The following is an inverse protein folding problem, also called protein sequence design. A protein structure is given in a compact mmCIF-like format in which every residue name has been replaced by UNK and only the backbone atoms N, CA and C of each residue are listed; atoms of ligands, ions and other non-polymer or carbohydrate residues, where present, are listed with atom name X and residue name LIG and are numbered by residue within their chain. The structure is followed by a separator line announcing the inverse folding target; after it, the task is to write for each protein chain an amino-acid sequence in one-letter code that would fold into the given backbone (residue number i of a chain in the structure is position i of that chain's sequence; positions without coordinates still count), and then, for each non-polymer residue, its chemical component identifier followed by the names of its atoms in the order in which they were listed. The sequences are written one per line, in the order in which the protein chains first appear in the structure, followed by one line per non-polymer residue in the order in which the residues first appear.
data_IF_873801160510
#
_entry.id   IF_873801160510
#
_cell.length_a   1.000
_cell.length_b   1.000
_cell.length_c   1.000
_cell.angle_alpha   90.00
_cell.angle_beta   90.00
_cell.angle_gamma   90.00
#
_symmetry.space_group_name_H-M   'P 1'
#
loop_
_entity.id
_entity.type
_entity.pdbx_description
1 polymer ?
#
# COMPACT_ATOMS: atom_id res chain seq x y z
N UNK A 1 -10.34 2.40 21.05
CA UNK A 1 -8.85 3.66 20.51
C UNK A 1 -7.82 2.39 20.36
N UNK A 2 -8.10 2.03 18.98
CA UNK A 2 -7.24 0.98 18.39
C UNK A 2 -5.91 1.62 18.22
N UNK A 3 -4.55 1.67 19.05
CA UNK A 3 -2.96 1.72 19.11
C UNK A 3 -2.92 1.11 17.98
N UNK A 4 -2.49 2.16 17.35
CA UNK A 4 -1.60 2.05 15.60
C UNK A 4 -0.03 1.68 16.09
N UNK A 5 0.03 0.84 16.47
CA UNK A 5 1.57 0.18 16.15
C UNK A 5 1.66 0.24 15.13
N UNK A 6 2.75 0.68 14.51
CA UNK A 6 3.24 0.43 13.17
C UNK A 6 4.26 0.00 13.72
N UNK A 7 4.24 -1.22 13.07
CA UNK A 7 4.63 -2.92 13.07
C UNK A 7 6.02 -2.28 12.57
N UNK A 8 6.90 -1.79 13.43
CA UNK A 8 8.48 -1.39 12.78
C UNK A 8 9.43 -2.49 13.16
N UNK A 9 10.11 -3.04 12.66
CA UNK A 9 10.54 -4.04 12.26
C UNK A 9 12.42 -3.92 12.29
N UNK A 10 12.95 -4.47 12.82
CA UNK A 10 14.67 -3.89 12.54
C UNK A 10 15.01 -5.45 12.41
N UNK A 11 16.35 -5.78 10.78
CA UNK A 11 16.76 -6.54 10.95
C UNK A 11 18.29 -5.92 10.77
N UNK A 12 19.18 -7.45 10.47
CA UNK A 12 20.58 -7.16 10.32
C UNK A 12 21.02 -8.43 9.34
N UNK A 13 22.23 -8.09 8.62
CA UNK A 13 22.72 -9.31 7.93
C UNK A 13 23.34 -8.85 6.70
N UNK A 14 23.63 -9.96 5.40
CA UNK A 14 24.54 -9.57 4.63
C UNK A 14 23.49 -9.19 3.22
N UNK A 15 23.95 -8.52 2.44
CA UNK A 15 22.93 -8.28 1.15
C UNK A 15 22.94 -9.38 0.18
N UNK A 16 22.11 -9.97 -0.14
CA UNK A 16 22.19 -11.28 -0.54
C UNK A 16 22.04 -10.87 -2.09
N UNK A 17 21.30 -9.95 -2.62
CA UNK A 17 20.67 -9.59 -3.84
C UNK A 17 20.32 -8.12 -4.01
N UNK A 18 20.37 -7.62 -4.90
CA UNK A 18 19.98 -5.42 -5.44
C UNK A 18 18.96 -6.03 -6.33
N UNK A 19 17.93 -5.63 -6.15
CA UNK A 19 17.25 -5.30 -7.41
C UNK A 19 16.38 -4.11 -7.35
N UNK A 20 17.04 -3.31 -8.31
CA UNK A 20 16.96 -1.22 -8.52
C UNK A 20 17.05 -0.78 -6.59
N UNK A 21 15.64 -0.43 -6.92
CA UNK A 21 15.50 0.09 -5.21
C UNK A 21 15.46 -0.61 -4.03
N UNK A 22 15.09 -2.15 -4.46
CA UNK A 22 14.80 -3.45 -3.54
C UNK A 22 16.20 -3.83 -3.28
N UNK A 23 16.43 -4.52 -2.18
CA UNK A 23 17.66 -5.37 -1.74
C UNK A 23 16.72 -6.53 -0.82
N UNK A 24 17.56 -7.86 -1.44
CA UNK A 24 17.47 -9.14 -0.33
C UNK A 24 18.47 -9.01 0.69
N UNK A 25 17.82 -8.98 2.01
CA UNK A 25 18.86 -9.33 3.21
C UNK A 25 19.26 -10.61 3.40
N UNK A 26 19.98 -11.43 3.47
CA UNK A 26 20.29 -13.04 4.20
C UNK A 26 20.91 -12.26 6.57
N UNK A 27 19.36 -12.94 6.91
CA UNK A 27 19.84 -12.41 7.98
C UNK A 27 19.80 -13.53 9.13
N UNK A 28 19.28 -13.50 10.27
CA UNK A 28 19.61 -14.47 11.36
C UNK A 28 17.79 -15.14 11.19
N UNK A 29 16.70 -14.48 10.77
CA UNK A 29 15.43 -14.97 10.47
C UNK A 29 15.17 -15.36 8.97
N UNK A 30 16.60 -15.77 8.55
CA UNK A 30 16.29 -16.05 7.15
C UNK A 30 16.43 -14.85 5.88
N UNK A 31 16.30 -15.07 4.58
CA UNK A 31 15.98 -14.12 3.89
C UNK A 31 15.09 -13.20 3.74
N UNK A 32 15.07 -11.87 3.77
CA UNK A 32 13.87 -10.71 3.97
C UNK A 32 14.08 -10.04 2.44
N UNK A 33 13.20 -9.69 2.15
CA UNK A 33 13.10 -8.42 1.06
C UNK A 33 13.23 -6.78 1.90
N UNK A 34 13.95 -5.85 1.46
CA UNK A 34 13.81 -4.66 1.85
C UNK A 34 13.75 -3.85 0.86
N UNK A 35 12.93 -2.81 1.07
CA UNK A 35 12.79 -1.74 -0.10
C UNK A 35 12.99 -0.11 0.40
N UNK A 36 13.59 0.42 -0.30
CA UNK A 36 14.36 1.82 -0.19
C UNK A 36 13.59 2.53 -0.91
N UNK A 37 12.81 2.22 -1.87
CA UNK A 37 12.13 3.27 -3.00
C UNK A 37 12.95 3.96 -3.60
N UNK A 38 12.21 4.16 -4.99
CA UNK A 38 13.41 4.72 -6.50
C UNK A 38 14.19 5.96 -5.74
N UNK A 39 13.14 7.09 -4.77
CA UNK A 39 14.03 8.09 -4.25
C UNK A 39 15.47 7.55 -3.35
N UNK A 40 14.82 7.43 -2.64
CA UNK A 40 15.73 6.35 -1.25
C UNK A 40 17.06 5.86 -1.60
N UNK A 41 16.79 4.97 -2.97
CA UNK A 41 18.40 4.53 -3.40
C UNK A 41 19.12 5.14 -4.39
N UNK A 42 18.62 6.68 -4.75
CA UNK A 42 19.38 7.35 -5.54
C UNK A 42 20.90 7.76 -4.93
N UNK A 43 20.93 7.88 -3.68
CA UNK A 43 22.39 8.32 -3.47
C UNK A 43 22.87 7.14 -2.09
N UNK A 44 22.68 5.76 -2.30
CA UNK A 44 22.78 4.35 -2.07
C UNK A 44 22.92 3.32 -2.68
N UNK A 45 24.36 3.01 -2.41
CA UNK A 45 24.68 2.00 -3.49
C UNK A 45 25.24 0.97 -2.81
N UNK A 46 24.37 0.02 -2.62
CA UNK A 46 24.22 -1.31 -2.32
C UNK A 46 24.91 -2.36 -2.95
N UNK A 47 25.83 -3.22 -2.54
CA UNK A 47 26.65 -4.96 -3.33
C UNK A 47 25.93 -5.44 -2.77
N UNK A 48 26.31 -6.87 -3.49
CA UNK A 48 25.98 -7.90 -2.91
C UNK A 48 27.35 -8.29 -1.76
N UNK A 49 27.11 -8.75 -0.57
CA UNK A 49 28.08 -8.88 0.24
C UNK A 49 28.09 -8.11 1.51
N UNK A 50 27.64 -6.68 1.25
CA UNK A 50 27.65 -5.97 2.05
C UNK A 50 27.26 -6.19 3.37
N UNK A 51 27.50 -6.19 4.63
CA UNK A 51 27.19 -5.79 5.97
C UNK A 51 26.19 -4.17 6.53
N UNK A 52 24.91 -4.96 6.44
CA UNK A 52 23.83 -3.36 6.68
C UNK A 52 23.10 -3.84 7.90
N UNK A 53 22.67 -2.98 8.86
CA UNK A 53 21.04 -3.46 9.59
C UNK A 53 20.35 -2.31 9.12
N UNK A 54 18.55 -2.20 9.51
CA UNK A 54 17.89 -1.59 8.55
C UNK A 54 16.88 -1.64 9.91
N UNK A 55 16.09 -0.32 9.72
CA UNK A 55 14.81 -0.63 10.41
C UNK A 55 13.80 0.00 9.49
N UNK A 56 12.35 -0.55 9.08
CA UNK A 56 11.44 -0.04 8.79
C UNK A 56 9.59 -1.05 9.01
N UNK A 57 8.97 -0.75 8.23
CA UNK A 57 7.55 -1.02 8.50
C UNK A 57 7.32 -2.21 7.91
N UNK A 58 7.06 -3.78 8.52
CA UNK A 58 6.78 -4.28 7.56
C UNK A 58 5.70 -4.45 6.61
N UNK A 59 5.31 -4.82 5.94
CA UNK A 59 4.71 -5.33 4.68
C UNK A 59 4.23 -6.83 4.66
N UNK A 60 3.28 -7.57 3.74
CA UNK A 60 3.38 -8.95 3.65
C UNK A 60 4.74 -9.06 2.83
N UNK A 61 5.06 -8.87 1.78
CA UNK A 61 5.99 -9.16 0.90
C UNK A 61 7.59 -8.40 1.49
N UNK A 62 7.40 -7.54 2.60
CA UNK A 62 8.88 -7.02 2.16
C UNK A 62 8.69 -5.55 3.20
N UNK A 63 10.21 -5.05 3.71
CA UNK A 63 10.02 -4.20 5.23
C UNK A 63 10.76 -2.91 3.79
N UNK A 64 9.37 -1.92 4.10
CA UNK A 64 9.66 -0.39 4.10
C UNK A 64 10.72 0.21 4.84
N UNK A 65 11.69 0.22 4.59
CA UNK A 65 13.30 0.10 5.45
C UNK A 65 13.01 2.12 5.65
N UNK A 66 13.01 2.63 6.56
CA UNK A 66 13.23 4.16 7.19
C UNK A 66 14.09 4.62 7.61
N UNK A 67 15.25 3.53 7.99
CA UNK A 67 16.58 3.98 8.20
C UNK A 67 17.43 2.50 8.13
N UNK A 68 18.50 3.11 7.45
CA UNK A 68 19.56 1.90 6.50
C UNK A 68 20.95 2.03 7.49
N UNK A 69 21.19 1.42 8.52
CA UNK A 69 23.07 1.56 8.55
C UNK A 69 24.01 0.36 7.78
N UNK A 70 25.05 1.19 7.25
CA UNK A 70 25.93 0.49 6.64
C UNK A 70 26.80 0.20 7.34
N UNK A 71 28.05 -0.47 6.74
CA UNK A 71 29.35 -1.52 7.29
C UNK A 71 30.28 -0.51 7.79
N UNK A 72 30.31 0.83 7.21
CA UNK A 72 31.04 1.88 7.86
C UNK A 72 30.72 2.59 9.11
N UNK A 73 28.95 2.14 9.31
CA UNK A 73 28.09 2.34 10.39
C UNK A 73 27.87 3.81 10.00
N UNK A 74 27.60 4.53 9.03
CA UNK A 74 27.00 5.55 8.31
C UNK A 74 25.55 5.28 8.58
N UNK A 75 24.30 6.03 8.72
CA UNK A 75 23.18 5.70 8.88
C UNK A 75 22.35 6.96 7.74
N UNK A 76 21.51 6.17 6.98
CA UNK A 76 20.60 6.79 5.74
C UNK A 76 19.41 6.97 6.34
N UNK A 77 18.56 7.90 6.78
CA UNK A 77 17.12 8.14 7.08
C UNK A 77 16.54 7.97 5.42
N UNK A 78 15.15 7.35 5.35
CA UNK A 78 14.40 6.92 4.06
C UNK A 78 13.48 7.58 4.10
N UNK A 79 12.94 8.57 3.19
CA UNK A 79 11.84 9.06 2.99
C UNK A 79 10.60 8.55 2.59
N UNK A 80 9.73 8.26 3.11
CA UNK A 80 8.32 7.82 2.44
C UNK A 80 7.51 8.98 2.17
N UNK A 81 7.20 9.17 0.81
CA UNK A 81 6.34 10.76 0.81
C UNK A 81 5.09 10.05 0.86
N UNK A 82 4.26 10.28 1.22
CA UNK A 82 2.60 10.41 1.24
C UNK A 82 2.29 10.46 -0.07
N UNK A 83 1.57 9.54 -0.60
CA UNK A 83 0.76 9.48 -2.08
C UNK A 83 -0.02 11.13 -1.45
N UNK A 84 0.63 12.14 -2.49
CA UNK A 84 -0.84 13.16 -2.55
C UNK A 84 -1.69 12.89 -3.07
N UNK A 85 -2.92 13.11 -2.19
CA UNK A 85 -4.14 12.86 -2.42
C UNK A 85 -4.61 14.11 -3.88
N UNK A 86 -4.04 13.39 -5.28
CA UNK A 86 -4.64 14.32 -6.42
C UNK A 86 -6.33 14.87 -6.36
N UNK A 87 -6.73 15.81 -6.29
CA UNK A 87 -8.06 16.47 -6.24
C UNK A 87 -8.40 15.69 -8.38
N UNK A 88 -9.62 14.96 -8.11
CA UNK A 88 -9.63 14.57 -9.27
C UNK A 88 -11.22 15.30 -9.77
N UNK A 89 -11.04 15.23 -11.23
CA UNK A 89 -12.25 16.04 -11.69
C UNK A 89 -13.75 15.81 -11.07
N UNK A 90 -14.61 16.60 -11.08
CA UNK A 90 -15.35 16.31 -10.87
C UNK A 90 -16.07 15.28 -11.07
N UNK A 91 -17.16 14.69 -10.14
CA UNK A 91 -17.81 13.17 -11.14
C UNK A 91 -19.17 13.69 -10.77
N UNK A 92 -20.01 13.06 -11.05
CA UNK A 92 -21.17 12.97 -10.90
C UNK A 92 -21.46 11.85 -9.87
N UNK A 93 -21.53 11.63 -8.36
CA UNK A 93 -21.96 10.50 -7.49
C UNK A 93 -23.37 9.81 -7.75
N UNK A 94 -24.11 10.57 -7.77
CA UNK A 94 -25.70 10.29 -8.49
C UNK A 94 -26.22 9.29 -9.11
N UNK A 95 -24.93 9.73 -10.20
CA UNK A 95 -24.41 8.10 -11.76
C UNK A 95 -24.09 6.50 -10.55
N UNK A 96 -23.63 6.87 -9.82
CA UNK A 96 -23.15 5.96 -9.25
C UNK A 96 -24.23 5.21 -8.67
N UNK A 97 -25.07 6.14 -7.64
CA UNK A 97 -26.07 5.43 -6.65
C UNK A 97 -26.83 4.87 -7.83
N UNK A 98 -27.04 5.80 -8.72
CA UNK A 98 -28.44 5.05 -9.56
C UNK A 98 -28.44 3.58 -10.42
N UNK A 99 -26.84 3.59 -10.87
CA UNK A 99 -26.60 2.35 -11.41
C UNK A 99 -26.53 0.84 -10.48
N UNK A 100 -26.02 1.23 -8.94
CA UNK A 100 -25.83 0.51 -8.05
C UNK A 100 -27.65 -0.26 -7.38
N UNK A 101 -28.43 1.06 -7.33
CA UNK A 101 -29.90 1.02 -7.70
C UNK A 101 -30.40 -0.28 -8.73
N UNK A 102 -30.49 0.38 -9.78
CA UNK A 102 -30.96 -0.06 -11.11
C UNK A 102 -30.28 -1.78 -11.05
N UNK A 103 -28.87 -2.11 -10.82
CA UNK A 103 -28.49 -3.63 -10.22
C UNK A 103 -29.39 -4.52 -8.79
N UNK A 104 -29.91 -3.65 -8.25
CA UNK A 104 -30.78 -4.25 -6.81
C UNK A 104 -30.08 -3.89 -6.11
N UNK A 105 -29.09 -3.04 -5.47
CA UNK A 105 -28.59 -2.88 -4.21
C UNK A 105 -28.84 -1.86 -3.51
N UNK A 106 -29.47 -1.99 -2.71
CA UNK A 106 -29.98 -0.57 -1.29
C UNK A 106 -28.27 0.11 -1.08
N UNK A 107 -28.51 1.34 -1.43
CA UNK A 107 -26.98 1.88 -0.75
C UNK A 107 -27.61 2.66 0.48
N UNK A 108 -26.12 2.40 1.05
CA UNK A 108 -25.80 3.20 2.43
C UNK A 108 -24.41 3.98 1.65
N UNK A 109 -24.92 5.25 2.37
CA UNK A 109 -23.78 6.08 2.95
C UNK A 109 -23.29 7.04 1.79
N UNK A 110 -22.53 7.52 1.74
CA UNK A 110 -21.95 8.50 0.52
C UNK A 110 -20.63 7.70 -0.25
N UNK A 111 -20.78 7.56 -1.85
CA UNK A 111 -20.21 7.00 -2.64
C UNK A 111 -18.53 7.94 -2.67
N UNK A 112 -17.74 7.14 -2.16
CA UNK A 112 -16.20 7.37 -2.14
C UNK A 112 -15.67 7.97 -3.34
N UNK A 113 -15.27 9.00 -3.53
CA UNK A 113 -14.51 9.36 -5.00
C UNK A 113 -13.04 8.95 -5.27
N UNK A 114 -12.50 7.65 -5.43
CA UNK A 114 -11.17 7.13 -6.59
C UNK A 114 -11.06 7.94 -7.45
N UNK A 115 -9.64 7.53 -8.33
CA UNK A 115 -9.27 8.35 -9.83
C UNK A 115 -10.53 8.10 -10.34
N UNK A 116 -10.47 6.39 -10.91
CA UNK A 116 -11.45 6.34 -12.03
C UNK A 116 -12.58 5.69 -11.60
N UNK A 117 -13.13 5.78 -10.45
CA UNK A 117 -14.76 5.01 -10.55
C UNK A 117 -14.77 5.31 -8.94
N UNK A 118 -16.16 5.29 -8.03
CA UNK A 118 -16.77 5.46 -6.40
C UNK A 118 -16.56 4.13 -6.22
N UNK A 119 -16.49 4.54 -4.93
CA UNK A 119 -16.69 3.08 -4.28
C UNK A 119 -17.81 3.37 -3.48
N UNK A 120 -18.80 2.66 -2.76
CA UNK A 120 -19.50 2.46 -2.29
C UNK A 120 -20.43 1.23 -2.01
N UNK A 121 -21.05 1.14 -0.51
CA UNK A 121 -21.55 0.23 -0.11
C UNK A 121 -22.79 -0.02 -0.59
N UNK A 122 -23.10 -0.76 -1.11
CA UNK A 122 -24.61 -1.62 -0.99
C UNK A 122 -24.96 -2.82 -0.66
N UNK A 123 -26.37 -3.24 0.04
CA UNK A 123 -26.54 -4.78 0.19
C UNK A 123 -27.53 -5.10 -0.49
N UNK A 124 -27.59 -6.46 -1.11
CA UNK A 124 -27.77 -7.22 -2.13
C UNK A 124 -28.20 -8.83 -1.47
N UNK A 125 -29.01 -9.52 -1.53
CA UNK A 125 -29.12 -11.03 -1.83
C UNK A 125 -28.65 -11.05 -0.10
N UNK A 126 -29.17 -10.24 0.65
CA UNK A 126 -28.98 -10.45 2.34
C UNK A 126 -27.11 -10.17 2.41
N UNK A 127 -26.38 -9.67 2.21
CA UNK A 127 -25.25 -9.88 2.45
C UNK A 127 -24.55 -8.00 2.12
N UNK A 128 -23.78 -7.64 2.48
CA UNK A 128 -23.07 -6.10 2.28
C UNK A 128 -21.90 -6.21 1.17
N UNK A 129 -22.18 -5.67 0.62
CA UNK A 129 -20.89 -5.29 -0.91
C UNK A 129 -20.65 -3.69 -0.84
N UNK A 130 -19.06 -4.02 -1.49
CA UNK A 130 -18.24 -3.21 -1.78
C UNK A 130 -18.52 -2.77 -3.11
N UNK A 131 -19.04 -2.02 -3.53
CA UNK A 131 -19.22 -1.89 -5.02
C UNK A 131 -18.32 -0.47 -5.92
N UNK A 132 -17.65 -1.13 -6.52
CA UNK A 132 -16.60 -0.34 -7.25
C UNK A 132 -17.28 0.03 -8.42
N UNK A 133 -17.68 1.03 -9.17
CA UNK A 133 -19.09 1.93 -10.17
C UNK A 133 -18.16 2.69 -10.93
N UNK A 134 -17.80 2.44 -12.28
CA UNK A 134 -16.78 3.54 -13.31
C UNK A 134 -17.59 4.83 -13.32
N UNK A 135 -17.13 6.00 -13.51
CA UNK A 135 -17.50 7.45 -13.88
C UNK A 135 -18.43 7.43 -14.48
N UNK A 136 -18.84 6.76 -15.56
CA UNK A 136 -20.05 6.49 -16.50
C UNK A 136 -21.21 5.59 -16.04
N UNK A 137 -20.66 5.22 -14.66
CA UNK A 137 -22.22 3.90 -14.32
C UNK A 137 -22.33 2.15 -14.19
N UNK A 138 -20.97 2.07 -15.20
CA UNK A 138 -20.82 0.54 -14.90
C UNK A 138 -20.41 -0.32 -13.44
N UNK A 139 -20.66 -0.82 -12.84
CA UNK A 139 -20.48 -1.66 -11.80
C UNK A 139 -19.31 -2.94 -12.61
N UNK A 140 -17.82 -2.27 -12.33
CA UNK A 140 -17.15 -2.95 -12.58
C UNK A 140 -16.48 -4.05 -11.61
N UNK A 141 -16.56 -4.09 -10.19
CA UNK A 141 -16.42 -5.26 -9.02
C UNK A 141 -17.18 -4.57 -7.99
N UNK A 142 -18.26 -5.99 -7.62
CA UNK A 142 -18.85 -6.13 -6.13
C UNK A 142 -18.12 -6.88 -5.51
N UNK A 143 -17.35 -6.99 -4.25
CA UNK A 143 -17.04 -7.57 -3.57
C UNK A 143 -17.52 -7.68 -1.90
N UNK A 144 -18.30 -9.14 -1.97
CA UNK A 144 -18.79 -9.31 -0.37
C UNK A 144 -17.66 -9.05 0.60
N UNK A 145 -18.81 -7.66 1.71
CA UNK A 145 -18.26 -7.35 2.87
C UNK A 145 -18.27 -8.64 4.00
N UNK A 146 -17.80 -9.17 4.67
CA UNK A 146 -17.55 -10.40 5.70
C UNK A 146 -18.25 -9.54 6.58
N UNK A 147 -19.28 -10.25 7.12
CA UNK A 147 -20.38 -9.58 8.14
C UNK A 147 -19.29 -9.75 9.91
#
# INVERSE_FOLDING_TARGET
MTDTRTDSHEAAGTVWAVFGHRFALDGAAGRILADLGPKGSADITLTVGDRVSLRGTRKPSEIKVTRLTLADGSTRTIDWPQKEKHDHPPADPALAIRAAEAAGYAVAGVPERKPKHFALRGAKDGAEHELHITLDGDIRKAKVLAA
#
